data_IF_808829857796
#
_entry.id   IF_808829857796
#
_cell.length_a   1.000
_cell.length_b   1.000
_cell.length_c   1.000
_cell.angle_alpha   90.00
_cell.angle_beta   90.00
_cell.angle_gamma   90.00
#
_symmetry.space_group_name_H-M   'P 1'
#
loop_
_entity.id
_entity.type
_entity.pdbx_description
1 polymer ?
#
# COMPACT_ATOMS: atom_id res chain seq x y z
N UNK A 1 -17.08 21.95 10.51
CA UNK A 1 -16.38 21.45 9.45
C UNK A 1 -16.33 19.97 8.88
N UNK A 2 -16.71 19.77 8.10
CA UNK A 2 -17.05 17.91 8.03
C UNK A 2 -15.44 17.85 7.64
N UNK A 3 -15.13 16.66 8.13
CA UNK A 3 -13.55 16.33 7.90
C UNK A 3 -14.12 16.08 6.33
N UNK A 4 -13.04 16.06 5.36
CA UNK A 4 -12.87 15.12 3.99
C UNK A 4 -13.07 13.75 3.75
N UNK A 5 -13.74 13.09 3.35
CA UNK A 5 -13.21 11.54 3.16
C UNK A 5 -12.00 11.42 2.40
N UNK A 6 -11.48 10.26 3.35
CA UNK A 6 -10.10 9.99 2.73
C UNK A 6 -10.56 9.58 1.13
N UNK A 7 -10.10 9.42 0.19
CA UNK A 7 -9.92 8.90 -1.19
C UNK A 7 -9.25 7.58 -1.08
N UNK A 8 -9.65 6.69 -1.32
CA UNK A 8 -8.61 5.23 -1.59
C UNK A 8 -8.64 4.76 -3.38
N UNK A 9 -8.04 4.97 -4.28
CA UNK A 9 -7.69 3.91 -5.30
C UNK A 9 -7.01 3.38 -5.81
N UNK A 10 -6.75 1.76 -5.78
CA UNK A 10 -6.32 1.12 -6.30
C UNK A 10 -6.13 0.65 -7.70
N UNK A 11 -4.81 0.46 -8.28
CA UNK A 11 -4.35 0.17 -9.63
C UNK A 11 -4.71 -1.74 -9.51
N UNK A 12 -5.34 -1.89 -10.55
CA UNK A 12 -5.39 -3.71 -10.79
C UNK A 12 -5.18 -3.51 -12.18
N UNK A 13 -4.27 -4.86 -12.14
CA UNK A 13 -4.69 -5.36 -14.06
C UNK A 13 -3.75 -6.40 -14.19
N UNK A 14 -4.25 -7.84 -14.57
CA UNK A 14 -3.42 -9.20 -14.61
C UNK A 14 -3.01 -9.07 -15.09
N UNK A 15 -2.45 -8.67 -16.13
CA UNK A 15 -1.55 -8.08 -17.18
C UNK A 15 -0.23 -7.50 -16.38
N UNK A 16 1.08 -8.21 -16.39
CA UNK A 16 2.64 -7.45 -16.21
C UNK A 16 2.78 -6.55 -17.16
N UNK A 17 4.23 -5.60 -16.55
CA UNK A 17 4.06 -4.26 -17.59
C UNK A 17 3.63 -3.63 -17.81
N UNK A 18 2.09 -3.61 -17.71
CA UNK A 18 0.95 -2.91 -17.96
C UNK A 18 1.97 -0.98 -17.85
N UNK A 19 2.07 -0.59 -17.12
CA UNK A 19 2.32 0.48 -16.37
C UNK A 19 1.50 0.88 -15.35
N UNK A 20 0.89 0.31 -14.29
CA UNK A 20 0.56 0.49 -13.38
C UNK A 20 1.10 1.04 -12.32
N UNK A 21 2.62 0.44 -11.76
CA UNK A 21 3.17 0.91 -10.81
C UNK A 21 3.84 2.67 -11.34
N UNK A 22 4.06 2.69 -12.51
CA UNK A 22 4.62 4.18 -13.32
C UNK A 22 3.54 5.00 -13.26
N UNK A 23 2.19 4.08 -13.07
CA UNK A 23 0.95 5.28 -13.34
C UNK A 23 0.42 5.96 -11.60
N UNK A 24 1.37 4.99 -10.95
CA UNK A 24 0.49 5.26 -9.46
C UNK A 24 2.01 6.66 -9.34
N UNK A 25 3.11 6.24 -9.57
CA UNK A 25 4.09 7.51 -8.88
C UNK A 25 3.53 8.57 -10.19
N UNK A 26 3.07 8.41 -10.94
CA UNK A 26 3.33 9.74 -11.75
C UNK A 26 1.69 10.79 -11.37
N UNK A 27 0.72 10.06 -10.85
CA UNK A 27 -0.58 10.40 -10.48
C UNK A 27 -0.17 11.32 -9.18
N UNK A 28 0.68 10.30 -8.07
CA UNK A 28 1.06 10.79 -7.16
C UNK A 28 1.59 12.32 -7.00
N UNK A 29 2.87 11.91 -7.73
CA UNK A 29 3.17 13.19 -7.83
C UNK A 29 2.56 14.75 -8.57
N UNK A 30 1.39 14.51 -9.25
CA UNK A 30 0.73 15.34 -9.97
C UNK A 30 -0.23 15.66 -9.15
N UNK A 31 -0.80 14.91 -8.00
CA UNK A 31 -1.56 15.27 -6.72
C UNK A 31 -0.59 15.69 -5.79
N UNK A 32 0.39 15.45 -5.33
CA UNK A 32 0.99 16.20 -4.00
C UNK A 32 1.36 17.81 -4.81
N UNK A 33 1.57 17.96 -6.27
CA UNK A 33 1.92 19.15 -6.67
C UNK A 33 0.85 19.98 -6.55
N UNK A 34 -0.28 19.59 -6.71
CA UNK A 34 -2.06 20.51 -5.99
C UNK A 34 -2.03 20.54 -4.36
N UNK A 35 -1.08 20.08 -3.48
CA UNK A 35 -1.12 20.67 -2.47
C UNK A 35 -2.05 19.39 -1.78
N UNK A 36 -2.33 17.77 -2.56
CA UNK A 36 -3.03 16.60 -1.64
C UNK A 36 -1.41 16.30 -0.95
N UNK A 37 -2.09 15.38 0.17
CA UNK A 37 -1.16 14.69 1.15
C UNK A 37 -1.76 13.51 0.94
N UNK A 38 -0.47 12.72 0.59
CA UNK A 38 -0.73 11.09 -0.06
C UNK A 38 -0.25 9.97 0.39
N UNK A 39 -0.59 8.98 0.92
CA UNK A 39 -0.37 7.75 0.89
C UNK A 39 -0.30 6.91 -0.13
N UNK A 40 1.08 6.46 -0.65
CA UNK A 40 0.95 5.40 -1.33
C UNK A 40 1.49 3.94 -0.64
N UNK A 41 0.32 3.10 -1.06
CA UNK A 41 0.80 1.24 -0.70
C UNK A 41 1.46 0.71 -1.48
N UNK A 42 2.62 0.47 -1.45
CA UNK A 42 2.87 -0.75 -2.05
C UNK A 42 2.44 -1.86 -1.74
N UNK A 43 1.15 -2.52 -2.73
CA UNK A 43 0.95 -3.85 -2.55
C UNK A 43 1.32 -5.26 -3.54
N UNK A 44 2.54 -4.75 -4.18
CA UNK A 44 3.24 -6.06 -5.02
C UNK A 44 4.73 -6.47 -4.44
N UNK A 45 4.93 -7.57 -4.10
CA UNK A 45 5.92 -7.84 -3.40
C UNK A 45 7.34 -7.91 -4.84
N UNK A 46 7.35 -7.06 -5.40
CA UNK A 46 8.24 -6.30 -6.76
C UNK A 46 8.47 -5.18 -5.59
N UNK A 47 8.17 -4.21 -5.17
CA UNK A 47 8.20 -3.64 -4.36
C UNK A 47 8.82 -2.42 -5.46
N UNK A 48 8.10 -1.98 -6.31
CA UNK A 48 8.89 -0.86 -7.39
C UNK A 48 8.57 0.68 -6.99
N UNK A 49 7.24 0.60 -6.45
CA UNK A 49 7.03 1.62 -5.78
C UNK A 49 8.05 2.50 -4.63
N UNK A 50 8.10 1.26 -3.92
CA UNK A 50 9.27 1.04 -2.49
C UNK A 50 10.74 1.50 -2.62
N UNK A 51 10.92 0.83 -4.32
CA UNK A 51 11.90 1.00 -4.83
C UNK A 51 12.36 2.42 -5.14
N UNK A 52 11.57 2.62 -5.82
CA UNK A 52 12.02 4.12 -6.73
C UNK A 52 11.98 5.58 -5.96
N UNK A 53 11.37 5.07 -4.67
CA UNK A 53 11.44 6.21 -3.43
C UNK A 53 12.63 6.44 -2.41
N UNK A 54 13.05 4.46 -2.21
CA UNK A 54 14.13 4.49 -0.95
C UNK A 54 15.30 3.70 -1.58
N UNK A 55 15.53 3.31 -2.97
CA UNK A 55 16.20 2.50 -3.65
C UNK A 55 16.78 1.01 -3.35
N UNK A 56 16.71 0.15 -4.27
CA UNK A 56 16.77 -1.22 -3.99
C UNK A 56 17.50 -1.64 -3.06
N UNK A 57 18.60 -1.28 -2.32
CA UNK A 57 19.72 -1.70 -1.13
C UNK A 57 18.92 -1.52 -0.41
N UNK A 58 17.87 -0.33 0.09
CA UNK A 58 17.52 -0.03 1.28
C UNK A 58 16.09 -1.10 1.53
N UNK A 59 15.23 -1.49 0.53
CA UNK A 59 14.57 -2.13 0.56
C UNK A 59 13.89 -3.09 0.47
N UNK A 60 15.62 -4.00 -0.21
CA UNK A 60 15.98 -5.32 0.41
C UNK A 60 16.21 -5.42 1.98
N UNK A 61 16.73 -4.41 2.47
CA UNK A 61 16.74 -4.29 3.86
C UNK A 61 15.69 -4.66 4.97
N UNK A 62 14.52 -4.10 4.47
CA UNK A 62 13.42 -3.79 5.39
C UNK A 62 13.05 -5.15 6.12
N UNK A 63 12.86 -5.35 7.32
CA UNK A 63 11.88 -6.43 8.03
C UNK A 63 10.82 -6.87 7.81
N UNK A 64 10.01 -7.68 7.37
CA UNK A 64 9.14 -7.91 7.49
C UNK A 64 7.59 -6.39 8.54
N UNK A 65 8.21 -6.40 9.37
CA UNK A 65 7.57 -5.44 10.33
C UNK A 65 7.71 -4.07 9.50
N UNK A 66 8.65 -4.13 8.63
CA UNK A 66 8.53 -2.36 7.97
C UNK A 66 8.05 -2.04 7.00
N UNK A 67 7.34 -3.48 6.76
CA UNK A 67 7.07 -3.01 5.27
C UNK A 67 5.38 -4.03 5.11
N UNK A 68 4.70 -3.69 4.22
CA UNK A 68 3.02 -4.01 4.77
C UNK A 68 2.92 -5.51 4.93
N UNK A 69 4.06 -6.48 4.40
CA UNK A 69 3.99 -7.90 5.47
C UNK A 69 3.52 -7.90 6.96
N UNK A 70 3.78 -7.14 7.14
CA UNK A 70 3.74 -6.43 8.54
C UNK A 70 2.71 -6.77 9.45
N UNK A 71 1.22 -5.99 8.39
CA UNK A 71 -0.08 -6.26 8.20
C UNK A 71 -0.74 -7.62 7.81
N UNK A 72 0.05 -8.39 7.71
CA UNK A 72 -0.35 -10.20 7.90
C UNK A 72 -0.10 -11.04 8.38
N UNK A 73 1.19 -10.95 9.70
CA UNK A 73 1.62 -11.43 10.25
C UNK A 73 0.55 -11.62 11.59
N UNK A 74 0.12 -12.49 12.14
CA UNK A 74 -0.53 -12.98 13.60
C UNK A 74 0.08 -12.34 14.69
N UNK A 75 1.72 -12.57 14.50
CA UNK A 75 2.38 -12.41 15.48
C UNK A 75 2.87 -10.94 16.06
N UNK A 76 2.25 -9.99 15.15
CA UNK A 76 2.11 -8.38 14.85
C UNK A 76 1.10 -7.77 15.45
N UNK A 77 0.92 -8.42 17.32
CA UNK A 77 -0.40 -7.47 17.19
C UNK A 77 -0.10 -5.78 17.63
N UNK A 78 0.62 -5.38 16.95
CA UNK A 78 0.74 -3.56 17.43
C UNK A 78 1.83 -3.02 16.90
N UNK A 79 1.71 -2.71 15.48
CA UNK A 79 1.75 -2.68 14.26
C UNK A 79 1.62 -0.99 14.64
N UNK A 80 2.41 -0.10 14.29
CA UNK A 80 1.61 1.28 14.79
C UNK A 80 2.08 1.91 13.31
N UNK A 81 1.26 2.65 12.73
CA UNK A 81 1.17 3.53 11.38
C UNK A 81 2.41 4.34 11.38
N UNK A 82 3.25 4.71 12.48
CA UNK A 82 4.25 5.78 12.39
C UNK A 82 5.97 4.40 12.42
N UNK A 83 5.19 3.01 12.62
CA UNK A 83 6.45 2.34 11.90
C UNK A 83 6.94 2.19 10.71
N UNK A 84 4.88 1.85 9.83
CA UNK A 84 4.96 0.79 8.44
C UNK A 84 4.91 2.40 7.47
N UNK A 85 4.60 3.96 7.79
CA UNK A 85 4.55 4.64 6.97
C UNK A 85 5.67 5.67 7.15
N UNK A 86 6.18 5.91 5.85
CA UNK A 86 7.67 6.31 5.16
C UNK A 86 7.33 7.72 5.04
N UNK A 87 7.71 9.07 5.32
CA UNK A 87 8.09 10.37 4.61
C UNK A 87 8.59 9.56 3.64
N UNK A 88 8.34 10.35 2.22
CA UNK A 88 9.64 10.57 1.04
C UNK A 88 10.52 11.77 0.94
N UNK A 89 11.27 12.11 0.03
CA UNK A 89 11.86 12.98 -0.62
C UNK A 89 10.64 14.23 -1.41
N UNK A 90 10.16 13.56 -1.52
CA UNK A 90 8.86 14.30 -2.28
C UNK A 90 7.67 14.96 -0.87
N UNK A 91 7.65 16.24 -0.82
CA UNK A 91 6.74 17.02 0.01
C UNK A 91 5.32 16.52 -0.17
N UNK A 92 4.49 15.90 0.65
CA UNK A 92 3.39 15.27 0.84
C UNK A 92 2.87 13.79 0.41
N UNK A 93 3.97 13.57 0.36
CA UNK A 93 3.93 12.08 -0.38
C UNK A 93 4.41 10.94 0.92
N UNK A 94 3.63 10.06 1.05
CA UNK A 94 4.19 9.21 2.26
C UNK A 94 4.08 7.56 1.64
N UNK A 95 4.94 6.62 1.95
CA UNK A 95 4.70 5.27 1.52
C UNK A 95 4.57 4.58 2.86
N UNK A 96 3.69 3.20 2.35
CA UNK A 96 3.62 2.17 2.99
C UNK A 96 4.90 1.05 1.96
N UNK A 97 5.79 0.78 2.68
CA UNK A 97 6.67 -0.16 1.22
C UNK A 97 6.42 -1.60 1.14
N UNK A 98 6.61 -2.06 0.59
CA UNK A 98 7.36 -3.45 0.21
C UNK A 98 7.89 -3.98 -0.45
N UNK A 99 8.51 -5.54 -0.07
CA UNK A 99 9.16 -6.17 -0.57
C UNK A 99 9.24 -7.49 -0.64
N UNK A 100 10.10 -8.12 -0.76
CA UNK A 100 10.14 -10.13 -1.01
C UNK A 100 9.13 -10.86 -0.14
N UNK A 101 9.37 -10.31 1.04
CA UNK A 101 8.49 -10.62 2.41
C UNK A 101 6.78 -10.96 1.86
N UNK A 102 6.68 -9.76 1.48
CA UNK A 102 5.37 -9.75 1.01
C UNK A 102 4.45 -11.45 0.19
N UNK A 103 5.21 -11.56 -0.77
CA UNK A 103 5.27 -12.86 -1.63
C UNK A 103 4.66 -14.02 -0.64
N UNK A 104 5.36 -14.52 0.75
CA UNK A 104 4.65 -15.22 1.38
C UNK A 104 3.43 -15.05 1.56
N UNK A 105 2.65 -14.04 2.03
CA UNK A 105 1.11 -13.28 2.30
C UNK A 105 0.21 -13.47 1.33
N UNK A 106 0.79 -13.34 0.27
CA UNK A 106 0.26 -13.16 -1.24
C UNK A 106 -0.12 -14.42 -1.94
N UNK A 107 -1.44 -15.02 -1.11
CA UNK A 107 -1.96 -16.31 -1.64
C UNK A 107 -3.31 -16.15 -2.50
N UNK A 108 -3.19 -17.32 -3.30
CA UNK A 108 -3.78 -17.17 -4.51
C UNK A 108 -5.20 -17.38 -3.88
N UNK A 109 -6.28 -17.83 -2.65
CA UNK A 109 -7.33 -17.91 -2.28
C UNK A 109 -7.72 -16.55 -1.32
N UNK A 110 -7.63 -15.73 -1.24
CA UNK A 110 -8.16 -15.14 -0.40
C UNK A 110 -8.80 -14.53 0.55
N UNK A 111 -9.75 -15.40 -0.15
CA UNK A 111 -11.32 -15.85 0.74
C UNK A 111 -11.07 -16.49 2.01
N UNK A 112 -9.98 -17.54 1.92
CA UNK A 112 -9.58 -18.55 3.05
C UNK A 112 -8.73 -17.55 4.04
N UNK A 113 -8.38 -16.45 3.84
CA UNK A 113 -7.60 -15.86 4.49
C UNK A 113 -8.06 -15.50 6.12
N UNK A 114 -9.45 -14.92 6.03
CA UNK A 114 -10.18 -15.20 7.59
C UNK A 114 -9.94 -13.55 7.71
N UNK A 115 -9.79 -13.21 8.50
CA UNK A 115 -9.09 -11.78 8.92
C UNK A 115 -8.87 -11.20 8.25
N UNK A 116 -7.56 -11.54 7.77
CA UNK A 116 -6.43 -11.42 7.35
C UNK A 116 -6.59 -10.29 6.00
N UNK A 117 -8.13 -11.11 5.63
CA UNK A 117 -8.50 -10.10 3.77
C UNK A 117 -9.32 -8.54 4.26
N UNK A 118 -8.96 -8.27 5.47
CA UNK A 118 -9.32 -7.19 5.74
C UNK A 118 -8.06 -6.14 6.39
N UNK A 119 -7.17 -6.80 6.71
CA UNK A 119 -5.85 -5.95 7.50
C UNK A 119 -5.67 -4.48 6.78
N UNK A 120 -5.54 -4.55 5.35
CA UNK A 120 -5.23 -3.21 4.82
C UNK A 120 -6.22 -2.21 4.92
N UNK A 121 -7.58 -2.65 4.94
CA UNK A 121 -8.82 -1.89 5.24
C UNK A 121 -8.52 -1.11 6.61
N UNK A 122 -8.68 -2.39 7.68
CA UNK A 122 -8.57 -2.11 9.05
C UNK A 122 -7.32 -1.35 9.73
N UNK A 123 -5.95 -1.31 8.92
CA UNK A 123 -5.04 -0.27 8.91
C UNK A 123 -5.45 0.78 8.68
N UNK A 124 -5.72 1.14 7.15
CA UNK A 124 -6.23 2.36 6.86
C UNK A 124 -7.47 3.25 7.32
N UNK A 125 -8.25 2.63 7.69
CA UNK A 125 -9.47 3.58 8.12
C UNK A 125 -9.70 4.25 9.13
N UNK A 126 -8.50 4.30 10.43
CA UNK A 126 -8.21 4.92 11.24
C UNK A 126 -7.56 6.12 10.61
N UNK A 127 -6.89 5.90 9.38
CA UNK A 127 -5.65 7.22 9.09
C UNK A 127 -6.75 8.30 8.58
N UNK A 128 -6.53 9.37 9.22
CA UNK A 128 -7.10 11.06 9.01
C UNK A 128 -5.90 12.10 8.20
N UNK A 129 -4.78 11.74 8.57
CA UNK A 129 -3.72 12.35 7.75
C UNK A 129 -3.24 12.35 6.31
N UNK A 130 -4.36 12.19 5.68
CA UNK A 130 -3.84 11.74 4.21
C UNK A 130 -5.14 11.99 3.24
N UNK A 131 -5.45 12.65 2.25
CA UNK A 131 -6.02 13.26 1.56
C UNK A 131 -6.42 11.97 0.54
N UNK A 132 -6.01 11.00 -0.34
CA UNK A 132 -5.71 9.97 -0.77
C UNK A 132 -4.57 9.22 -0.92
N UNK A 133 -5.01 8.04 -1.07
CA UNK A 133 -4.48 6.90 -1.14
C UNK A 133 -4.75 5.85 -2.03
N UNK A 134 -3.51 5.81 -2.78
CA UNK A 134 -3.46 5.31 -3.66
C UNK A 134 -2.31 3.57 -3.46
N UNK A 135 -2.99 2.48 -4.06
CA UNK A 135 -2.95 1.47 -4.13
C UNK A 135 -1.99 0.83 -5.56
N UNK A 136 -0.74 0.20 -5.15
CA UNK A 136 -0.12 0.18 -6.46
C UNK A 136 -0.41 -1.74 -6.25
N UNK A 137 -1.38 -2.35 -6.78
CA UNK A 137 -1.65 -3.97 -6.89
C UNK A 137 0.03 -4.84 -7.40
N UNK A 138 -0.07 -5.92 -7.31
CA UNK A 138 0.44 -6.94 -8.20
C UNK A 138 -0.78 -7.75 -9.46
N UNK A 139 0.31 -8.03 -10.36
CA UNK A 139 -0.59 -8.80 -11.33
C UNK A 139 -1.28 -9.94 -11.54
N UNK A 140 -1.96 -9.93 -9.86
CA UNK A 140 -2.95 -11.11 -9.66
C UNK A 140 -3.96 -10.55 -9.01
N UNK A 141 -4.54 -11.55 -8.97
CA UNK A 141 -6.05 -11.01 -7.72
C UNK A 141 -5.93 -12.05 -6.48
N UNK A 142 -4.70 -11.92 -5.97
CA UNK A 142 -4.49 -12.50 -4.91
C UNK A 142 -4.25 -11.83 -3.79
N UNK A 143 -4.52 -12.40 -2.37
CA UNK A 143 -4.38 -11.48 -1.21
C UNK A 143 -4.22 -9.79 -1.35
N UNK A 144 -3.05 -9.42 -2.18
CA UNK A 144 -2.30 -8.58 -2.11
C UNK A 144 -3.64 -6.95 -2.74
N UNK A 145 -4.07 -7.64 -3.86
CA UNK A 145 -4.84 -7.22 -4.93
C UNK A 145 -6.69 -7.23 -3.89
N UNK A 146 -6.38 -8.40 -3.74
CA UNK A 146 -8.34 -8.52 -2.73
C UNK A 146 -8.04 -7.13 -1.39
N UNK A 147 -6.96 -7.12 -0.52
CA UNK A 147 -7.24 -6.65 0.28
C UNK A 147 -6.73 -4.80 0.00
N UNK A 148 -6.35 -4.49 -1.38
CA UNK A 148 -6.36 -3.00 -2.44
C UNK A 148 -7.31 -2.78 -2.37
N UNK A 149 -8.86 -3.30 -3.10
CA UNK A 149 -10.22 -3.65 -3.39
C UNK A 149 -11.03 -3.11 -2.33
N UNK A 150 -10.89 -3.81 -1.20
CA UNK A 150 -11.68 -3.47 0.32
C UNK A 150 -11.74 -2.05 1.05
N UNK A 151 -10.57 -0.55 1.05
CA UNK A 151 -10.68 0.09 1.49
C UNK A 151 -11.64 1.10 0.60
N UNK A 152 -12.12 0.78 -0.61
CA UNK A 152 -12.60 1.73 -1.39
C UNK A 152 -13.98 1.27 -1.34
N UNK A 153 -14.63 -0.17 -0.85
CA UNK A 153 -15.85 -0.03 -0.96
C UNK A 153 -17.06 0.94 0.16
N UNK A 154 -16.99 2.20 0.33
CA UNK A 154 -18.07 2.57 0.96
C UNK A 154 -19.22 2.04 0.61
N UNK A 155 -19.92 1.76 1.98
CA UNK A 155 -20.98 1.37 2.24
C UNK A 155 -22.16 2.24 2.07
#
# INVERSE_FOLDING_TARGET
MAIAATISMCLINQKGGCGKSSTCFHLAGALAATGHRLLLVDADPQGSISQAFFGSDAVERFTPWETLAGLFDDECDSISSGTLIRSTHIEGIHVLPANQFLATYNAPSPERAGVMQFALRDFLEPLTAFDVVLIDCPPNLYQCSWNAMLPGASH
#
